data_IF_269014464831
#
_entry.id   IF_269014464831
#
_cell.length_a   1.000
_cell.length_b   1.000
_cell.length_c   1.000
_cell.angle_alpha   90.00
_cell.angle_beta   90.00
_cell.angle_gamma   90.00
#
_symmetry.space_group_name_H-M   'P 1'
#
loop_
_entity.id
_entity.type
_entity.pdbx_description
1 polymer ?
#
# COMPACT_ATOMS: atom_id res chain seq x y z
N UNK A 1 21.54 8.17 1.90
CA UNK A 1 20.26 8.77 1.80
C UNK A 1 20.74 9.11 0.06
N UNK A 2 19.81 9.40 -0.35
CA UNK A 2 20.14 10.07 -1.88
C UNK A 2 19.19 11.16 -2.12
N UNK A 3 20.17 11.89 -2.68
CA UNK A 3 19.61 13.56 -2.58
C UNK A 3 20.65 14.30 -3.44
N UNK A 4 20.14 15.58 -3.74
CA UNK A 4 20.87 16.77 -4.63
C UNK A 4 21.89 17.54 -4.09
N UNK A 5 21.97 17.13 -2.58
CA UNK A 5 22.83 18.01 -1.93
C UNK A 5 24.20 17.32 -1.89
N UNK A 6 24.26 16.32 -2.57
CA UNK A 6 25.79 15.17 -1.94
C UNK A 6 26.30 15.30 -3.61
N UNK A 7 27.95 15.20 -3.06
CA UNK A 7 29.04 15.51 -4.38
C UNK A 7 28.80 15.17 -5.49
N UNK A 8 28.14 13.66 -5.40
CA UNK A 8 27.63 12.80 -6.77
C UNK A 8 26.16 12.96 -7.63
N UNK A 9 26.02 13.17 -8.88
CA UNK A 9 24.56 13.70 -9.53
C UNK A 9 23.93 12.16 -8.77
N UNK A 10 22.70 12.42 -8.89
CA UNK A 10 21.73 11.53 -8.17
C UNK A 10 21.79 10.08 -9.45
N UNK A 11 21.89 10.31 -10.57
CA UNK A 11 22.23 9.51 -11.35
C UNK A 11 23.31 7.97 -10.86
N UNK A 12 24.09 8.22 -10.21
CA UNK A 12 25.61 7.19 -9.97
C UNK A 12 25.44 6.93 -8.86
N UNK A 13 24.29 8.07 -7.69
CA UNK A 13 23.98 7.39 -6.37
C UNK A 13 22.98 6.34 -6.49
N UNK A 14 21.99 6.39 -7.26
CA UNK A 14 20.94 5.66 -7.80
C UNK A 14 21.76 3.95 -8.31
N UNK A 15 22.72 4.30 -9.14
CA UNK A 15 23.67 2.97 -9.86
C UNK A 15 24.33 2.42 -8.81
N UNK A 16 25.08 3.01 -7.84
CA UNK A 16 25.65 2.86 -6.58
C UNK A 16 24.85 1.57 -5.60
N UNK A 17 23.91 2.50 -5.46
CA UNK A 17 22.10 1.79 -4.30
C UNK A 17 21.74 0.72 -5.02
N UNK A 18 21.51 0.38 -6.48
CA UNK A 18 21.04 -0.49 -7.12
C UNK A 18 19.78 -0.24 -7.65
N UNK A 19 19.21 0.90 -7.45
CA UNK A 19 17.69 1.27 -7.38
C UNK A 19 17.52 2.23 -8.91
N UNK A 20 16.55 2.20 -9.36
CA UNK A 20 15.88 2.48 -10.51
C UNK A 20 16.12 4.16 -10.00
N UNK A 21 16.51 5.22 -11.23
CA UNK A 21 16.43 6.75 -10.71
C UNK A 21 15.05 7.34 -10.59
N UNK A 22 13.96 6.35 -10.79
CA UNK A 22 12.59 7.34 -11.16
C UNK A 22 12.37 7.16 -9.25
N UNK A 23 12.63 5.82 -8.27
CA UNK A 23 12.41 6.02 -7.14
C UNK A 23 13.19 7.35 -6.61
N UNK A 24 14.24 7.17 -6.93
CA UNK A 24 14.51 8.48 -6.07
C UNK A 24 14.30 10.07 -6.07
N UNK A 25 12.96 10.28 -7.30
CA UNK A 25 12.23 11.25 -7.44
C UNK A 25 11.07 10.80 -6.74
N UNK A 26 10.24 9.65 -6.36
CA UNK A 26 9.25 9.17 -5.76
C UNK A 26 9.41 9.52 -4.26
N UNK A 27 8.09 10.48 -3.98
CA UNK A 27 7.78 11.14 -2.88
C UNK A 27 7.26 9.47 -1.85
N UNK A 28 7.42 8.92 -1.08
CA UNK A 28 6.26 8.39 -0.31
C UNK A 28 5.09 9.26 -0.19
N UNK A 29 3.88 9.08 -0.37
CA UNK A 29 2.83 9.24 0.11
C UNK A 29 2.28 8.38 1.14
N UNK A 30 2.00 9.25 2.49
CA UNK A 30 1.15 8.17 3.74
C UNK A 30 -0.55 7.40 3.34
N UNK A 31 -0.61 6.37 3.53
CA UNK A 31 -1.81 6.10 3.53
C UNK A 31 -3.01 6.92 4.25
N UNK A 32 -4.04 6.68 3.77
CA UNK A 32 -4.83 7.44 4.49
C UNK A 32 -5.18 6.93 5.36
N UNK A 33 -5.82 7.66 6.80
CA UNK A 33 -6.22 6.82 7.85
C UNK A 33 -6.92 5.53 7.76
N UNK A 34 -8.13 6.32 6.98
CA UNK A 34 -9.36 5.30 6.90
C UNK A 34 -8.70 3.63 5.98
N UNK A 35 -8.28 4.15 5.12
CA UNK A 35 -7.63 3.06 4.51
C UNK A 35 -6.52 2.04 5.12
N UNK A 36 -5.61 2.70 5.67
CA UNK A 36 -5.08 1.88 7.24
C UNK A 36 -6.09 0.89 7.94
N UNK A 37 -7.51 1.69 8.08
CA UNK A 37 -8.17 1.20 9.45
C UNK A 37 -8.96 0.04 8.83
N UNK A 38 -8.98 -0.19 7.18
CA UNK A 38 -9.74 -0.79 6.31
C UNK A 38 -8.46 -1.81 5.85
N UNK A 39 -7.19 -1.86 6.14
CA UNK A 39 -5.96 -2.49 5.81
C UNK A 39 -6.20 -3.63 7.24
N UNK A 40 -5.94 -3.10 8.35
CA UNK A 40 -6.17 -3.40 9.32
C UNK A 40 -7.33 -4.49 10.44
N UNK A 41 -8.48 -4.21 9.27
CA UNK A 41 -9.32 -4.86 9.28
C UNK A 41 -9.17 -6.12 8.47
N UNK A 42 -9.00 -6.06 7.53
CA UNK A 42 -9.07 -7.18 6.32
C UNK A 42 -7.81 -8.24 6.59
N UNK A 43 -6.92 -7.62 7.60
CA UNK A 43 -5.74 -9.15 8.00
C UNK A 43 -6.49 -10.10 8.35
N UNK A 44 -7.23 -9.74 9.56
CA UNK A 44 -7.85 -10.85 10.30
C UNK A 44 -8.64 -11.38 9.37
N UNK A 45 -9.70 -10.75 8.94
CA UNK A 45 -10.22 -11.79 7.92
C UNK A 45 -9.70 -12.55 6.93
N UNK A 46 -8.49 -12.27 6.37
CA UNK A 46 -7.66 -12.96 5.92
C UNK A 46 -7.28 -14.25 6.28
N UNK A 47 -6.76 -14.08 7.45
CA UNK A 47 -6.47 -15.10 8.51
C UNK A 47 -7.43 -16.33 9.05
N UNK A 48 -8.91 -15.68 9.46
CA UNK A 48 -10.07 -16.88 9.92
C UNK A 48 -10.41 -17.00 7.92
N UNK A 49 -9.98 -16.98 6.82
CA UNK A 49 -11.06 -16.95 5.45
C UNK A 49 -9.62 -16.74 4.83
N UNK A 50 -8.62 -17.66 4.72
CA UNK A 50 -7.50 -17.78 3.55
C UNK A 50 -8.37 -17.25 2.18
N UNK A 51 -9.52 -17.79 1.53
CA UNK A 51 -10.11 -18.10 0.19
C UNK A 51 -11.04 -16.86 0.16
N UNK A 52 -11.11 -15.57 0.76
CA UNK A 52 -11.86 -14.56 0.74
C UNK A 52 -11.06 -13.49 -0.06
N UNK A 53 -11.75 -13.64 -1.11
CA UNK A 53 -11.37 -12.46 -1.98
C UNK A 53 -12.46 -11.35 -1.92
N UNK A 54 -11.69 -10.19 -2.73
CA UNK A 54 -12.41 -8.88 -2.39
C UNK A 54 -14.37 -9.05 -2.28
N UNK A 55 -14.88 -9.48 -3.67
CA UNK A 55 -16.35 -9.52 -3.10
C UNK A 55 -16.54 -10.22 -1.83
N UNK A 56 -16.20 -11.47 -1.28
CA UNK A 56 -16.48 -11.57 -0.04
C UNK A 56 -16.11 -10.58 1.15
N UNK A 57 -14.55 -10.44 1.20
CA UNK A 57 -14.58 -9.71 2.32
C UNK A 57 -15.30 -8.11 1.88
N UNK A 58 -16.03 -7.19 0.72
CA UNK A 58 -16.85 -6.96 1.04
C UNK A 58 -18.54 -7.16 1.77
N UNK A 59 -18.47 -8.37 1.69
CA UNK A 59 -20.24 -9.03 1.97
C UNK A 59 -19.36 -8.97 3.83
N UNK A 60 -18.45 -9.51 4.42
CA UNK A 60 -18.07 -9.64 5.65
C UNK A 60 -17.98 -8.05 6.21
N UNK A 61 -17.18 -7.36 5.50
CA UNK A 61 -17.11 -5.86 6.19
C UNK A 61 -18.92 -5.48 6.47
N UNK A 62 -19.69 -5.69 5.32
CA UNK A 62 -21.00 -5.22 5.38
C UNK A 62 -21.84 -5.13 6.33
N UNK A 63 -21.50 -6.70 6.79
CA UNK A 63 -21.89 -7.04 7.91
C UNK A 63 -21.69 -6.71 9.48
N UNK A 64 -20.50 -6.01 9.28
CA UNK A 64 -19.63 -5.27 10.42
C UNK A 64 -19.98 -3.85 10.31
N UNK A 65 -21.29 -3.30 9.44
CA UNK A 65 -21.51 -1.73 9.03
C UNK A 65 -20.16 -1.37 8.60
N UNK A 66 -19.37 -1.77 7.72
CA UNK A 66 -18.54 -0.73 6.94
C UNK A 66 -18.68 -0.99 5.68
N UNK A 67 -19.41 -0.10 4.96
CA UNK A 67 -19.56 -0.14 3.63
C UNK A 67 -18.54 0.76 2.98
N UNK A 68 -17.86 -0.61 2.18
CA UNK A 68 -16.84 0.00 1.03
C UNK A 68 -17.06 -1.26 -0.27
N UNK A 69 -16.67 -0.28 -1.34
CA UNK A 69 -16.61 -1.24 -2.95
C UNK A 69 -15.61 -1.90 -3.04
N UNK A 70 -15.86 -2.89 -3.67
CA UNK A 70 -14.74 -4.14 -4.14
C UNK A 70 -13.77 -3.75 -4.79
N UNK A 71 -13.79 -2.85 -5.36
CA UNK A 71 -12.67 -1.96 -6.14
C UNK A 71 -11.49 -1.05 -5.38
N UNK A 72 -12.06 -0.32 -4.42
CA UNK A 72 -11.63 -0.13 -3.02
C UNK A 72 -10.40 -1.06 -2.64
N UNK A 73 -11.49 -2.43 -1.93
CA UNK A 73 -10.59 -3.65 -1.19
C UNK A 73 -9.68 -4.20 -2.12
N UNK A 74 -9.70 -4.20 -3.53
CA UNK A 74 -8.60 -4.77 -4.29
C UNK A 74 -7.81 -3.44 -4.91
N UNK A 75 -7.70 -2.34 -3.88
CA UNK A 75 -6.31 -1.86 -3.49
C UNK A 75 -5.88 -1.76 -2.41
N UNK A 76 -6.50 -2.64 -1.65
CA UNK A 76 -5.78 -3.06 -0.36
C UNK A 76 -5.37 -4.22 0.09
N UNK A 77 -5.64 -5.44 -0.75
CA UNK A 77 -5.74 -6.47 -0.81
C UNK A 77 -4.26 -7.15 -1.64
#
# INVERSE_FOLDING_TARGET
MIGRAHRLPVSRQVKLVGISRSSAYYVPSPVKAADLALMRRIDPLHLEHAFTGARMLMRLLKREGIVVGRRHIGTLV
#
